data_IF_057195829166
#
_entry.id   IF_057195829166
#
_cell.length_a   1.000
_cell.length_b   1.000
_cell.length_c   1.000
_cell.angle_alpha   90.00
_cell.angle_beta   90.00
_cell.angle_gamma   90.00
#
_symmetry.space_group_name_H-M   'P 1'
#
loop_
_entity.id
_entity.type
_entity.pdbx_description
1 polymer ?
#
# COMPACT_ATOMS: atom_id res chain seq x y z
N UNK A 1 -4.30 72.30 -12.10
CA UNK A 1 -3.73 71.31 -12.44
C UNK A 1 -3.91 70.45 -11.46
N UNK A 2 -4.56 69.30 -11.87
CA UNK A 2 -5.01 68.30 -10.57
C UNK A 2 -3.98 66.83 -11.42
N UNK A 3 -3.09 66.16 -10.81
CA UNK A 3 -2.59 64.53 -10.84
C UNK A 3 -3.52 63.36 -9.74
N UNK A 4 -3.65 62.68 -11.10
CA UNK A 4 -4.12 61.31 -10.15
C UNK A 4 -3.26 60.03 -9.66
N UNK A 5 -3.29 59.91 -8.56
CA UNK A 5 -3.15 59.28 -8.25
C UNK A 5 -3.72 57.64 -8.37
N UNK A 6 -2.49 56.94 -8.72
CA UNK A 6 -2.78 55.92 -9.18
C UNK A 6 -2.82 54.64 -8.08
N UNK A 7 -3.19 54.04 -7.46
CA UNK A 7 -3.19 53.18 -6.35
C UNK A 7 -3.03 51.64 -7.13
N UNK A 8 -1.73 51.14 -7.21
CA UNK A 8 -2.01 49.53 -7.59
C UNK A 8 -2.23 48.64 -6.61
N UNK A 9 -3.21 47.95 -7.17
CA UNK A 9 -3.50 46.78 -5.80
C UNK A 9 -2.41 45.71 -6.06
N UNK A 10 -1.56 45.57 -4.94
CA UNK A 10 -0.75 44.23 -5.22
C UNK A 10 -1.64 43.32 -4.82
N UNK A 11 -1.78 42.16 -5.92
CA UNK A 11 -2.61 40.85 -5.84
C UNK A 11 -1.30 39.90 -5.58
N UNK A 12 -1.54 39.45 -4.08
CA UNK A 12 -0.57 38.68 -3.67
C UNK A 12 -0.87 37.10 -3.92
N UNK A 13 -0.57 36.94 -5.43
CA UNK A 13 -0.75 35.42 -5.85
C UNK A 13 0.07 34.18 -4.53
N UNK A 14 -1.26 34.10 -3.24
CA UNK A 14 -0.69 32.85 -2.81
C UNK A 14 -0.39 31.91 -3.64
N UNK A 15 0.76 31.61 -4.21
CA UNK A 15 1.49 30.02 -4.60
C UNK A 15 0.85 29.12 -3.64
N UNK A 16 0.65 27.89 -3.60
CA UNK A 16 0.53 26.54 -2.71
C UNK A 16 1.50 26.51 -3.00
N UNK A 17 2.03 26.11 -1.58
CA UNK A 17 3.26 25.08 -1.08
C UNK A 17 3.15 23.74 -1.99
N UNK A 18 4.20 23.46 -2.91
CA UNK A 18 4.04 22.47 -3.69
C UNK A 18 4.69 21.21 -2.13
N UNK A 19 3.32 20.29 -1.39
CA UNK A 19 3.77 19.33 -0.56
C UNK A 19 4.44 18.19 -1.26
N UNK A 20 5.84 18.02 -0.35
CA UNK A 20 6.63 16.57 -0.77
C UNK A 20 5.87 15.35 -1.08
N UNK A 21 5.50 15.54 -2.39
CA UNK A 21 4.69 13.86 -3.28
C UNK A 21 5.15 13.08 -3.00
N UNK A 22 6.21 12.75 -1.77
CA UNK A 22 7.09 11.14 -1.79
C UNK A 22 6.79 10.93 -0.58
N UNK A 23 6.62 9.19 -0.58
CA UNK A 23 6.19 8.04 1.02
C UNK A 23 6.24 6.94 0.48
N UNK A 24 7.51 6.35 -0.50
CA UNK A 24 7.64 4.95 -0.67
C UNK A 24 8.77 5.21 0.34
N UNK A 25 8.92 4.06 0.87
CA UNK A 25 10.48 3.49 1.56
C UNK A 25 10.81 2.35 1.05
N UNK A 26 12.04 1.83 0.86
CA UNK A 26 12.12 0.60 0.10
C UNK A 26 13.66 0.31 1.53
N UNK A 27 13.01 -1.19 2.11
CA UNK A 27 13.77 -1.60 3.03
C UNK A 27 14.33 -2.35 2.22
N UNK A 28 16.16 -2.74 2.42
CA UNK A 28 16.97 -2.91 1.63
C UNK A 28 17.92 -3.82 2.39
N UNK A 29 17.36 -4.30 3.88
CA UNK A 29 17.73 -5.22 4.46
C UNK A 29 16.69 -5.86 5.22
N UNK A 30 16.56 -7.43 5.70
CA UNK A 30 16.13 -7.86 6.24
C UNK A 30 15.87 -7.38 8.18
N UNK A 31 17.24 -6.76 8.38
CA UNK A 31 17.14 -6.56 9.67
C UNK A 31 16.28 -4.97 10.03
N UNK A 32 16.41 -4.07 8.74
CA UNK A 32 15.93 -2.71 8.87
C UNK A 32 14.44 -2.66 8.91
N UNK A 33 14.24 -2.07 10.40
CA UNK A 33 12.76 -1.83 11.07
C UNK A 33 11.86 -0.53 9.69
N UNK A 34 10.96 -0.43 9.66
CA UNK A 34 10.02 -0.31 8.99
C UNK A 34 10.17 0.97 9.29
N UNK A 35 10.05 2.47 8.65
CA UNK A 35 10.22 3.62 9.05
C UNK A 35 8.62 4.09 9.79
N UNK A 36 9.22 4.55 11.21
CA UNK A 36 8.36 5.07 12.04
C UNK A 36 8.11 6.89 11.49
N UNK A 37 8.73 7.26 10.84
CA UNK A 37 9.01 9.02 10.69
C UNK A 37 8.05 9.48 9.88
N UNK A 38 7.01 9.90 10.74
CA UNK A 38 6.07 10.86 9.77
C UNK A 38 5.30 10.17 8.76
N UNK A 39 5.03 9.20 8.66
CA UNK A 39 3.87 8.26 8.53
C UNK A 39 3.13 7.88 9.78
N UNK A 40 1.99 7.82 8.86
CA UNK A 40 0.79 7.36 9.73
C UNK A 40 -0.10 5.99 9.24
N UNK A 41 -0.03 5.58 8.20
CA UNK A 41 -0.13 4.33 7.83
C UNK A 41 0.45 3.59 7.21
N UNK A 42 0.61 2.59 6.93
CA UNK A 42 1.52 1.69 5.82
C UNK A 42 0.89 0.56 5.25
N UNK A 43 1.46 0.47 4.31
CA UNK A 43 0.85 -0.24 2.90
C UNK A 43 1.91 -1.18 2.56
N UNK A 44 1.80 -2.74 2.73
CA UNK A 44 2.63 -3.60 2.33
C UNK A 44 2.26 -4.37 1.81
N UNK A 45 3.38 -4.64 0.45
CA UNK A 45 3.37 -5.72 -0.41
C UNK A 45 3.95 -6.69 -0.09
N UNK A 46 3.40 -7.94 0.14
CA UNK A 46 3.45 -9.11 0.93
C UNK A 46 3.52 -10.32 -0.34
N UNK A 47 5.26 -10.84 -1.03
CA UNK A 47 4.93 -11.84 -1.54
C UNK A 47 5.20 -12.83 -0.78
N UNK A 48 3.88 -13.83 -0.51
CA UNK A 48 4.43 -14.58 0.31
C UNK A 48 4.49 -16.33 -0.63
N UNK A 49 4.09 -16.44 -1.67
CA UNK A 49 3.87 -17.53 -2.24
C UNK A 49 5.17 -17.64 -3.13
N UNK A 50 6.21 -18.71 -2.81
CA UNK A 50 7.50 -18.88 -3.23
C UNK A 50 7.34 -19.21 -5.08
N UNK A 51 6.22 -19.44 -5.17
CA UNK A 51 6.01 -19.87 -7.08
C UNK A 51 6.46 -18.13 -7.96
N UNK A 52 6.28 -17.36 -6.94
CA UNK A 52 6.53 -15.92 -7.42
C UNK A 52 8.04 -15.83 -7.93
N UNK A 53 8.79 -16.19 -7.23
CA UNK A 53 10.35 -16.47 -7.19
C UNK A 53 10.87 -17.66 -7.88
N UNK A 54 10.27 -17.83 -9.31
CA UNK A 54 10.84 -18.91 -10.22
C UNK A 54 11.52 -17.58 -10.77
N UNK A 55 12.72 -18.13 -11.61
CA UNK A 55 13.49 -17.60 -12.79
C UNK A 55 12.58 -16.88 -13.96
N UNK A 56 11.74 -17.34 -14.20
CA UNK A 56 10.84 -17.05 -15.50
C UNK A 56 9.62 -15.97 -14.84
N UNK A 57 9.66 -15.16 -13.35
CA UNK A 57 9.09 -14.28 -12.78
C UNK A 57 9.72 -12.85 -12.62
N UNK A 58 10.84 -12.81 -13.01
CA UNK A 58 11.93 -11.65 -12.76
C UNK A 58 11.18 -10.60 -13.50
N UNK A 59 10.85 -10.89 -14.72
CA UNK A 59 10.11 -9.66 -15.41
C UNK A 59 9.00 -9.33 -14.74
N UNK A 60 8.30 -10.53 -14.07
CA UNK A 60 7.25 -9.96 -13.31
C UNK A 60 7.00 -9.04 -12.09
N UNK A 61 8.23 -9.36 -11.30
CA UNK A 61 8.03 -9.21 -10.11
C UNK A 61 8.97 -7.38 -10.32
N UNK A 62 9.40 -7.01 -10.87
CA UNK A 62 10.20 -5.74 -11.54
C UNK A 62 9.04 -4.86 -12.03
N UNK A 63 8.19 -5.47 -12.52
CA UNK A 63 6.62 -4.69 -13.49
C UNK A 63 6.28 -4.61 -11.61
N UNK A 64 5.37 -5.26 -10.94
CA UNK A 64 4.69 -5.47 -10.08
C UNK A 64 5.77 -4.36 -8.75
N UNK A 65 6.79 -4.23 -7.93
CA UNK A 65 7.52 -3.46 -7.49
C UNK A 65 7.46 -2.14 -7.81
N UNK A 66 7.62 -2.22 -9.59
CA UNK A 66 7.03 -0.81 -10.31
C UNK A 66 5.70 0.09 -9.84
N UNK A 67 5.04 -1.21 -10.44
CA UNK A 67 3.61 -0.53 -10.45
C UNK A 67 2.99 -0.06 -8.80
N UNK A 68 3.82 -1.04 -7.75
CA UNK A 68 3.35 -0.98 -6.21
C UNK A 68 3.90 0.82 -5.41
N UNK A 69 5.33 0.99 -6.48
CA UNK A 69 6.29 1.73 -6.07
C UNK A 69 5.40 3.54 -6.74
N UNK A 70 4.70 2.95 -7.72
CA UNK A 70 3.76 3.98 -8.13
C UNK A 70 2.88 3.95 -7.76
N UNK A 71 1.48 3.30 -7.46
CA UNK A 71 0.97 3.22 -5.71
C UNK A 71 1.36 4.01 -4.64
N UNK A 72 2.60 4.53 -4.11
CA UNK A 72 2.97 4.31 -3.00
C UNK A 72 3.58 6.23 -3.04
N UNK A 73 3.54 6.57 -4.36
CA UNK A 73 4.02 7.70 -4.56
C UNK A 73 2.45 8.84 -4.69
N UNK A 74 1.42 7.73 -4.58
CA UNK A 74 0.25 8.52 -4.90
C UNK A 74 -0.42 8.70 -3.43
N UNK A 75 -0.18 7.79 -2.55
CA UNK A 75 -1.10 7.56 -1.70
C UNK A 75 -0.92 8.99 -0.35
N UNK A 76 0.04 9.66 -0.21
CA UNK A 76 0.16 11.09 0.11
C UNK A 76 1.61 10.74 1.30
N UNK A 77 2.06 11.89 1.84
CA UNK A 77 3.07 11.99 2.46
C UNK A 77 2.53 11.04 3.92
N UNK A 78 1.84 11.03 4.19
CA UNK A 78 1.45 10.40 5.45
C UNK A 78 1.56 9.09 5.57
N UNK A 79 1.88 8.43 4.31
CA UNK A 79 1.43 7.22 3.64
C UNK A 79 2.46 6.10 3.38
N UNK A 80 2.88 5.68 4.29
CA UNK A 80 4.26 4.40 3.44
C UNK A 80 3.95 3.37 2.88
N UNK A 81 4.42 3.77 1.33
CA UNK A 81 3.97 2.08 0.84
C UNK A 81 5.54 1.23 1.06
N UNK A 82 5.19 0.17 1.80
CA UNK A 82 6.88 -0.94 2.22
C UNK A 82 6.83 -1.61 0.95
N UNK A 83 7.85 -1.93 0.25
CA UNK A 83 8.40 -3.07 -0.08
C UNK A 83 9.63 -4.03 0.39
N UNK A 84 10.09 -5.18 0.83
CA UNK A 84 10.97 -5.48 1.27
C UNK A 84 11.93 -6.71 0.14
N UNK A 85 13.48 -6.04 0.89
CA UNK A 85 14.18 -6.57 -0.26
C UNK A 85 15.74 -7.21 0.31
N UNK A 86 16.18 -7.77 0.81
CA UNK A 86 17.05 -8.44 1.23
C UNK A 86 18.40 -7.80 1.09
N UNK A 87 18.39 -7.30 0.12
CA UNK A 87 19.48 -6.23 -0.32
C UNK A 87 19.13 -5.24 -2.21
N UNK A 88 20.47 -4.44 -1.64
CA UNK A 88 19.86 -3.53 -2.85
C UNK A 88 19.58 -3.94 -4.01
N UNK A 89 18.12 -3.50 -5.16
CA UNK A 89 18.29 -3.80 -6.25
C UNK A 89 19.42 -3.38 -7.12
N UNK A 90 19.72 -3.86 -7.49
CA UNK A 90 20.85 -4.03 -9.01
C UNK A 90 19.62 -3.91 -10.70
N UNK A 91 19.41 -2.87 -10.82
CA UNK A 91 18.42 -2.73 -12.14
C UNK A 91 18.82 -3.01 -13.81
N UNK A 92 18.35 -3.98 -14.16
CA UNK A 92 18.67 -4.41 -15.49
C UNK A 92 19.22 -5.90 -14.80
N UNK A 93 19.43 -6.00 -13.73
CA UNK A 93 20.05 -7.94 -14.25
C UNK A 93 18.91 -8.64 -13.51
N UNK A 94 19.06 -9.87 -14.12
CA UNK A 94 18.25 -11.25 -14.27
C UNK A 94 17.94 -11.74 -12.23
N UNK A 95 18.14 -11.04 -11.57
CA UNK A 95 18.77 -11.75 -9.67
C UNK A 95 17.66 -10.95 -9.12
N UNK A 96 16.76 -9.97 -9.15
CA UNK A 96 15.55 -9.45 -8.76
C UNK A 96 14.88 -10.64 -7.48
N UNK A 97 14.33 -11.58 -8.27
CA UNK A 97 13.55 -12.75 -7.61
C UNK A 97 14.42 -13.45 -6.46
N UNK A 98 15.77 -13.17 -6.34
CA UNK A 98 16.66 -13.83 -5.64
C UNK A 98 16.96 -12.75 -4.14
N UNK A 99 16.93 -11.66 -4.35
CA UNK A 99 16.84 -10.25 -3.37
C UNK A 99 15.64 -9.80 -3.40
N UNK A 100 14.20 -9.82 -3.00
CA UNK A 100 12.82 -10.07 -2.73
C UNK A 100 12.98 -10.61 -1.43
N UNK A 101 12.57 -9.91 -0.50
CA UNK A 101 12.62 -10.42 1.07
C UNK A 101 11.35 -11.32 1.45
N UNK A 102 10.88 -12.60 0.59
CA UNK A 102 9.62 -13.41 0.67
C UNK A 102 9.73 -13.96 2.40
N UNK A 103 10.76 -13.92 2.78
CA UNK A 103 11.08 -14.65 4.04
C UNK A 103 10.55 -13.85 5.39
N UNK A 104 10.34 -12.48 5.42
CA UNK A 104 9.73 -11.44 5.73
C UNK A 104 8.46 -11.11 5.47
N UNK A 105 8.14 -11.31 4.22
CA UNK A 105 6.73 -11.21 3.93
C UNK A 105 6.18 -12.80 4.25
N UNK A 106 6.70 -13.38 3.92
CA UNK A 106 5.68 -14.89 4.39
C UNK A 106 5.42 -14.72 6.06
N UNK A 107 6.80 -14.44 6.92
CA UNK A 107 6.48 -14.28 8.40
C UNK A 107 5.16 -13.44 8.46
N UNK A 108 5.19 -12.48 7.65
CA UNK A 108 3.78 -11.29 7.76
C UNK A 108 2.65 -12.25 7.76
N UNK A 109 2.20 -12.66 6.32
CA UNK A 109 1.70 -13.71 5.86
C UNK A 109 1.08 -14.89 7.56
N UNK A 110 2.20 -15.77 7.74
CA UNK A 110 1.75 -16.77 8.97
C UNK A 110 1.46 -15.93 10.10
N UNK A 111 2.01 -14.68 10.32
CA UNK A 111 1.42 -14.02 11.40
C UNK A 111 0.20 -12.79 11.94
N UNK A 112 -0.36 -13.09 10.42
CA UNK A 112 -1.71 -12.22 10.24
C UNK A 112 -2.64 -13.29 10.08
N UNK A 113 -2.40 -14.60 9.87
CA UNK A 113 -3.14 -15.61 9.26
C UNK A 113 -3.47 -15.36 7.75
N UNK A 114 -2.58 -14.73 7.07
CA UNK A 114 -2.99 -14.71 5.36
C UNK A 114 -2.53 -16.03 4.49
N UNK A 115 -3.21 -16.86 3.57
CA UNK A 115 -3.42 -17.59 2.93
C UNK A 115 -2.33 -17.43 2.37
N UNK A 116 -0.75 -18.29 2.24
CA UNK A 116 -0.22 -17.71 1.06
C UNK A 116 -0.06 -18.18 -0.56
N UNK A 117 -1.26 -19.20 -0.77
CA UNK A 117 -1.78 -20.02 -1.87
C UNK A 117 -2.43 -18.29 -2.60
N UNK A 118 -3.63 -17.26 -1.58
CA UNK A 118 -3.97 -16.06 -1.99
C UNK A 118 -3.13 -14.86 -2.61
N UNK A 119 -1.46 -15.23 -2.17
CA UNK A 119 -0.54 -13.69 -2.68
C UNK A 119 -0.30 -13.97 -3.86
N UNK A 120 0.11 -12.40 -4.04
CA UNK A 120 0.60 -11.46 -3.60
C UNK A 120 -0.68 -10.92 -2.29
N UNK A 121 -0.39 -10.58 -1.10
CA UNK A 121 -1.56 -9.75 -0.53
C UNK A 121 -1.02 -7.81 0.06
N UNK A 122 -1.68 -6.74 -0.44
CA UNK A 122 -1.69 -5.79 0.20
C UNK A 122 -2.30 -5.33 1.16
N UNK A 123 -1.04 -5.16 2.47
CA UNK A 123 -1.40 -5.27 3.83
C UNK A 123 -1.63 -3.65 4.26
N UNK A 124 -2.75 -2.80 4.72
CA UNK A 124 -2.87 -1.36 4.94
C UNK A 124 -3.28 -1.63 6.52
N UNK A 125 -2.56 -0.74 6.89
CA UNK A 125 -3.07 -0.43 8.68
C UNK A 125 -2.16 1.01 9.04
N UNK A 126 -2.90 1.51 9.99
CA UNK A 126 -2.82 2.49 10.82
C UNK A 126 -2.31 2.45 11.94
N UNK A 127 -1.83 0.87 12.29
CA UNK A 127 -0.93 0.45 13.10
C UNK A 127 0.15 0.50 12.84
N UNK A 128 1.13 0.66 13.47
CA UNK A 128 2.73 0.58 13.11
C UNK A 128 3.18 -0.80 12.93
N UNK A 129 3.71 -1.43 11.55
CA UNK A 129 3.03 -2.94 11.22
C UNK A 129 4.92 -3.57 11.75
N UNK A 130 5.28 -3.64 12.40
CA UNK A 130 6.71 -4.32 12.84
C UNK A 130 6.16 -5.45 14.11
N UNK A 131 7.28 -6.59 13.36
CA UNK A 131 6.48 -7.92 14.10
C UNK A 131 7.24 -7.86 14.71
N UNK A 132 7.10 -8.76 16.24
CA UNK A 132 8.19 -9.17 16.95
C UNK A 132 9.58 -9.85 16.44
N UNK A 133 10.83 -10.05 17.17
CA UNK A 133 12.01 -10.48 16.58
C UNK A 133 11.94 -11.89 16.23
N UNK A 134 12.17 -12.49 15.03
CA UNK A 134 11.93 -14.03 15.20
C UNK A 134 12.16 -14.78 16.29
N UNK A 135 13.31 -14.79 16.69
CA UNK A 135 13.81 -15.39 18.37
C UNK A 135 13.19 -14.90 19.75
N UNK A 136 12.17 -13.94 19.58
CA UNK A 136 11.41 -13.32 20.97
C UNK A 136 9.96 -14.12 20.39
N UNK A 137 9.40 -14.97 19.46
CA UNK A 137 8.85 -15.67 18.81
C UNK A 137 7.27 -14.68 18.90
N UNK A 138 6.36 -15.53 19.07
CA UNK A 138 5.16 -14.58 19.24
C UNK A 138 4.10 -15.04 19.87
N UNK A 139 5.28 -15.60 20.80
CA UNK A 139 3.79 -16.04 22.62
C UNK A 139 3.73 -14.33 23.14
N UNK A 140 2.12 -14.45 23.48
CA UNK A 140 1.53 -13.18 23.80
C UNK A 140 1.39 -12.02 22.89
N UNK A 141 1.97 -11.96 21.53
CA UNK A 141 1.33 -10.97 20.32
C UNK A 141 0.08 -11.66 19.63
N UNK A 142 -0.76 -10.84 19.59
CA UNK A 142 -2.50 -10.67 19.28
C UNK A 142 -1.91 -10.05 17.97
N UNK A 143 -2.08 -10.49 16.69
CA UNK A 143 -2.62 -9.62 15.54
C UNK A 143 -3.58 -8.94 15.24
N UNK A 144 -5.01 -9.33 16.24
CA UNK A 144 -6.07 -9.08 15.92
C UNK A 144 -5.82 -7.43 16.67
N UNK A 145 -5.46 -7.78 18.11
CA UNK A 145 -5.03 -6.70 19.16
C UNK A 145 -4.05 -5.49 18.35
N UNK A 146 -2.92 -5.98 17.45
CA UNK A 146 -2.14 -5.52 17.08
C UNK A 146 -2.34 -4.85 15.75
N UNK A 147 -2.86 -4.85 14.83
CA UNK A 147 -3.34 -4.80 13.76
C UNK A 147 -5.10 -4.55 13.73
N UNK A 148 -5.63 -3.93 14.57
CA UNK A 148 -7.13 -3.58 14.51
C UNK A 148 -7.85 -2.75 13.08
N UNK A 149 -7.01 -2.26 13.01
CA UNK A 149 -7.50 -1.07 11.92
C UNK A 149 -6.76 -1.42 10.78
N UNK A 150 -7.59 -2.39 9.83
CA UNK A 150 -6.11 -2.94 8.96
C UNK A 150 -7.14 -3.41 7.44
N UNK A 151 -6.95 -2.72 6.25
CA UNK A 151 -7.01 -3.75 5.21
C UNK A 151 -6.55 -4.64 4.30
N UNK A 152 -6.73 -6.09 3.96
CA UNK A 152 -5.91 -6.77 3.16
C UNK A 152 -6.97 -6.78 1.76
N UNK A 153 -6.17 -6.65 0.69
CA UNK A 153 -5.72 -6.99 -1.01
C UNK A 153 -5.59 -8.50 -1.11
N UNK A 154 -6.37 -9.64 -1.35
CA UNK A 154 -5.57 -10.83 -1.87
C UNK A 154 -5.69 -10.78 -3.41
N UNK A 155 -4.37 -10.92 -4.03
CA UNK A 155 -4.37 -10.49 -5.61
C UNK A 155 -3.70 -12.45 -6.05
N UNK A 156 -3.94 -13.03 -5.44
CA UNK A 156 -2.83 -14.46 -5.88
C UNK A 156 -3.77 -15.13 -7.09
N UNK A 157 -4.95 -14.82 -7.24
CA UNK A 157 -6.00 -15.50 -8.24
C UNK A 157 -5.83 -14.29 -9.67
N UNK A 158 -5.13 -13.59 -9.49
CA UNK A 158 -4.30 -12.50 -10.98
C UNK A 158 -3.02 -12.71 -11.35
N UNK A 159 -3.54 -12.79 -12.37
CA UNK A 159 -1.98 -12.85 -13.72
C UNK A 159 -1.08 -11.78 -13.64
N UNK A 160 0.43 -11.82 -13.19
CA UNK A 160 0.83 -10.13 -13.29
C UNK A 160 0.04 -8.57 -13.73
N UNK A 161 0.30 -9.26 -15.11
CA UNK A 161 -0.54 -8.07 -15.54
C UNK A 161 -1.96 -7.34 -15.30
N UNK A 162 -2.94 -8.20 -14.56
CA UNK A 162 -3.88 -7.75 -13.75
C UNK A 162 -3.71 -7.01 -12.38
N UNK A 163 -2.53 -7.67 -12.04
CA UNK A 163 -2.35 -7.11 -10.27
C UNK A 163 -2.11 -5.71 -10.91
N UNK A 164 -0.86 -5.17 -11.95
CA UNK A 164 -0.47 -3.89 -12.55
C UNK A 164 -1.76 -3.01 -12.89
N UNK A 165 -3.18 -3.48 -13.56
CA UNK A 165 -4.00 -3.27 -14.18
C UNK A 165 -4.72 -2.74 -12.54
N UNK A 166 -5.19 -3.67 -11.98
CA UNK A 166 -5.29 -3.11 -10.16
C UNK A 166 -4.92 -2.25 -9.52
N UNK A 167 -3.32 -2.46 -9.34
CA UNK A 167 -2.39 -1.02 -8.80
C UNK A 167 -2.71 0.41 -9.30
N UNK A 168 -2.99 -0.14 -10.90
CA UNK A 168 -2.95 1.54 -11.63
C UNK A 168 -4.96 2.47 -11.40
N UNK A 169 -5.31 0.85 -11.42
CA UNK A 169 -6.80 1.61 -11.10
C UNK A 169 -7.29 2.06 -9.91
N UNK A 170 -6.28 1.49 -8.74
CA UNK A 170 -6.34 1.92 -7.08
C UNK A 170 -5.64 2.84 -6.84
N UNK A 171 -4.33 3.08 -7.68
CA UNK A 171 -3.94 4.68 -7.64
C UNK A 171 -4.95 5.64 -8.19
N UNK A 172 -5.21 6.08 -8.82
CA UNK A 172 -6.59 6.58 -9.54
C UNK A 172 -7.48 6.56 -8.78
N UNK A 173 -8.32 5.63 -7.83
CA UNK A 173 -9.45 6.27 -7.31
C UNK A 173 -9.41 6.12 -6.06
N UNK A 174 -7.44 6.13 -5.07
CA UNK A 174 -7.20 6.53 -3.91
C UNK A 174 -7.05 7.94 -4.42
N UNK A 175 -6.43 8.99 -5.45
CA UNK A 175 -6.62 10.37 -5.20
C UNK A 175 -7.83 10.80 -6.23
N UNK A 176 -8.56 9.42 -6.55
CA UNK A 176 -9.93 10.93 -6.88
C UNK A 176 -11.15 10.69 -5.89
N UNK A 177 -10.92 9.46 -5.00
CA UNK A 177 -11.82 9.66 -3.53
C UNK A 177 -10.95 10.24 -2.12
N UNK A 178 -9.76 11.15 -2.84
CA UNK A 178 -9.25 12.26 -1.34
C UNK A 178 -8.49 11.53 -0.56
N UNK A 179 -8.27 9.91 -0.53
CA UNK A 179 -7.54 9.33 0.79
C UNK A 179 -6.50 10.16 1.25
N UNK A 180 -5.59 10.51 0.44
CA UNK A 180 -4.44 11.21 0.95
C UNK A 180 -4.74 12.60 1.77
N UNK A 181 -6.16 13.28 1.88
CA UNK A 181 -6.28 14.48 2.59
C UNK A 181 -7.43 14.09 3.57
N UNK A 182 -7.91 12.73 3.74
CA UNK A 182 -8.12 12.35 5.38
C UNK A 182 -7.36 11.74 6.81
N UNK A 183 -7.82 12.46 7.28
CA UNK A 183 -6.75 12.14 8.79
C UNK A 183 -7.17 10.31 8.87
N UNK A 184 -6.25 9.32 8.71
CA UNK A 184 -6.02 8.36 8.87
C UNK A 184 -6.47 7.70 10.35
N UNK A 185 -6.48 8.01 11.38
CA UNK A 185 -7.43 7.17 12.74
C UNK A 185 -9.16 7.83 12.69
N UNK A 186 -9.90 8.09 11.26
CA UNK A 186 -11.10 8.45 11.79
C UNK A 186 -11.56 7.34 10.13
N UNK A 187 -13.20 7.35 10.96
CA UNK A 187 -13.96 6.46 10.24
C UNK A 187 -13.80 6.88 8.97
N UNK A 188 -14.01 8.38 8.84
CA UNK A 188 -13.85 9.07 7.28
C UNK A 188 -12.78 8.39 6.32
N UNK A 189 -11.73 8.08 7.02
CA UNK A 189 -10.48 7.63 6.24
C UNK A 189 -10.55 5.86 5.66
N UNK A 190 -11.65 5.66 6.51
CA UNK A 190 -11.28 4.18 6.27
C UNK A 190 -12.98 3.63 5.02
N UNK A 191 -13.85 4.58 5.09
CA UNK A 191 -14.88 4.81 4.28
C UNK A 191 -14.53 5.49 3.04
N UNK A 192 -13.33 6.27 3.06
CA UNK A 192 -13.00 6.85 2.00
C UNK A 192 -11.94 5.97 1.16
N UNK A 193 -11.46 4.83 1.75
CA UNK A 193 -10.00 3.74 1.45
C UNK A 193 -11.55 2.68 0.72
N UNK A 194 -12.36 2.40 1.43
CA UNK A 194 -13.73 1.58 0.93
C UNK A 194 -14.25 1.84 -0.36
N UNK A 195 -14.37 2.94 -0.62
CA UNK A 195 -14.88 3.68 -1.60
C UNK A 195 -13.99 3.47 -2.86
N UNK A 196 -12.65 4.05 -2.76
CA UNK A 196 -11.96 4.07 -3.51
C UNK A 196 -11.63 2.04 -4.14
N UNK A 197 -11.97 1.28 -3.19
CA UNK A 197 -11.52 -0.45 -3.07
C UNK A 197 -13.24 -0.30 -4.17
N UNK A 198 -13.63 -0.41 -4.21
CA UNK A 198 -15.16 -0.49 -4.34
C UNK A 198 -15.31 0.01 -5.99
N UNK A 199 -14.51 1.07 -6.27
CA UNK A 199 -14.44 1.80 -7.60
C UNK A 199 -13.61 1.17 -8.37
N UNK A 200 -12.26 0.46 -7.85
CA UNK A 200 -11.17 -0.06 -8.34
C UNK A 200 -11.46 -1.46 -8.54
N UNK A 201 -12.29 -1.98 -7.74
CA UNK A 201 -12.93 -3.91 -8.22
C UNK A 201 -13.87 -3.83 -8.83
N UNK A 202 -14.36 -2.93 -9.77
CA UNK A 202 -15.58 -3.43 -11.27
C UNK A 202 -14.54 -3.72 -12.22
N UNK A 203 -14.36 -5.07 -12.65
CA UNK A 203 -14.39 -5.62 -13.78
C UNK A 203 -13.11 -6.53 -13.37
N UNK A 204 -13.17 -6.97 -12.23
CA UNK A 204 -11.95 -7.97 -11.58
C UNK A 204 -12.94 -9.40 -10.88
N UNK A 205 -13.72 -9.21 -10.92
CA UNK A 205 -14.82 -10.14 -10.29
C UNK A 205 -14.05 -10.84 -8.99
N UNK A 206 -14.66 -12.32 -8.84
CA UNK A 206 -14.48 -13.07 -7.79
C UNK A 206 -12.70 -12.89 -7.50
N UNK A 207 -11.60 -12.77 -8.77
CA UNK A 207 -10.30 -13.29 -8.45
C UNK A 207 -9.59 -12.47 -7.27
N UNK A 208 -10.33 -10.99 -7.38
CA UNK A 208 -9.44 -10.47 -5.88
C UNK A 208 -10.95 -9.95 -4.76
N UNK A 209 -10.20 -10.28 -3.96
CA UNK A 209 -11.09 -10.19 -2.35
C UNK A 209 -10.35 -8.77 -1.50
N UNK A 210 -11.02 -8.27 -1.35
CA UNK A 210 -10.78 -7.13 0.25
C UNK A 210 -11.71 -7.31 1.20
N UNK A 211 -11.06 -7.56 2.30
CA UNK A 211 -11.33 -7.51 3.45
C UNK A 211 -10.81 -6.06 4.73
N UNK A 212 -11.65 -5.56 5.06
CA UNK A 212 -11.25 -4.05 5.56
C UNK A 212 -12.18 -4.80 7.18
N UNK A 213 -11.46 -4.28 8.02
CA UNK A 213 -11.88 -4.47 9.22
C UNK A 213 -10.97 -3.39 10.05
N UNK A 214 -12.21 -2.76 10.99
CA UNK A 214 -12.13 -1.30 11.94
C UNK A 214 -12.95 -1.57 13.00
N UNK A 215 -12.48 -0.69 13.42
CA UNK A 215 -13.50 -0.57 14.98
C UNK A 215 -15.09 -0.12 14.47
N UNK A 216 -15.19 0.86 13.15
CA UNK A 216 -16.38 1.20 12.74
C UNK A 216 -16.78 0.38 12.12
N UNK A 217 -16.78 -1.05 11.14
CA UNK A 217 -17.05 -1.74 11.08
C UNK A 217 -15.52 -3.18 9.87
N UNK A 218 -16.93 -4.23 9.73
CA UNK A 218 -15.95 -5.08 9.31
C UNK A 218 -16.51 -5.03 7.45
N UNK A 219 -16.07 -5.26 6.78
CA UNK A 219 -16.37 -5.91 5.36
C UNK A 219 -15.82 -6.43 4.61
N UNK A 220 -16.19 -7.21 3.39
CA UNK A 220 -15.56 -7.88 2.48
C UNK A 220 -16.42 -7.71 1.59
N UNK A 221 -15.54 -7.46 0.00
CA UNK A 221 -15.80 -7.19 -0.98
C UNK A 221 -15.35 -8.14 -1.75
N UNK A 222 -15.66 -8.83 -2.87
CA UNK A 222 -15.42 -9.02 -3.86
C UNK A 222 -15.47 -8.50 -5.62
N UNK A 223 -15.06 -8.53 -6.45
CA UNK A 223 -15.22 -7.85 -7.71
C UNK A 223 -16.37 -8.37 -8.42
N UNK A 224 -17.46 -9.36 -8.08
CA UNK A 224 -18.28 -9.59 -7.97
C UNK A 224 -19.69 -8.99 -7.70
N UNK A 225 -19.10 -8.41 -6.59
CA UNK A 225 -20.54 -7.63 -5.95
C UNK A 225 -20.54 -6.19 -6.76
N UNK A 226 -21.93 -6.21 -7.34
CA UNK A 226 -22.52 -4.93 -8.01
C UNK A 226 -23.16 -4.07 -6.89
N UNK A 227 -22.96 -4.52 -5.83
CA UNK A 227 -24.09 -4.09 -4.67
C UNK A 227 -24.18 -4.13 -3.48
N UNK A 228 -22.71 -4.05 -3.01
CA UNK A 228 -22.56 -3.85 -1.43
C UNK A 228 -23.45 -2.23 -0.95
#
# INVERSE_FOLDING_TARGET
MAAPLLLAAAAWCLLPAAGSAQALEEIFTPDTPISRNGYRTWSLFLVCNPTWLVPRSEERLESLYYDFRGFGRVIGSDHLAVWFWREEPVWGTSELAEIVDVERSARYCETLGLEQSRGPHIFITSSYPELPAPDAGLEGFDPDSAFAERQVVELGAMEPGEISEFLARLSEQVVAEGVPEVAPDSESYWVTWFEAMRGTLVGFGERVRVTIQTSFFRIELSGSDPSG
#
